data_IF_084014878055
#
_entry.id   IF_084014878055
#
_cell.length_a   1.000
_cell.length_b   1.000
_cell.length_c   1.000
_cell.angle_alpha   90.00
_cell.angle_beta   90.00
_cell.angle_gamma   90.00
#
_symmetry.space_group_name_H-M   'P 1'
#
loop_
_entity.id
_entity.type
_entity.pdbx_description
1 polymer ?
#
# COMPACT_ATOMS: atom_id res chain seq x y z
N UNK A 1 20.37 23.58 1.47
CA UNK A 1 19.05 24.74 2.24
C UNK A 1 18.97 23.18 3.11
N UNK A 2 19.10 23.96 4.25
CA UNK A 2 19.01 22.94 5.62
C UNK A 2 17.21 23.44 6.19
N UNK A 3 16.64 21.73 6.72
CA UNK A 3 15.33 22.51 6.89
C UNK A 3 14.81 21.98 8.41
N UNK A 4 15.32 23.38 9.19
CA UNK A 4 14.97 22.70 10.60
C UNK A 4 13.26 22.30 11.05
N UNK A 5 13.46 21.81 11.90
CA UNK A 5 11.74 21.11 12.65
C UNK A 5 11.79 22.30 13.84
N UNK A 6 10.20 22.41 13.71
CA UNK A 6 9.36 23.67 14.60
C UNK A 6 8.83 22.40 15.42
N UNK A 7 9.13 21.76 16.94
CA UNK A 7 7.69 20.97 17.19
C UNK A 7 6.86 21.77 17.33
N UNK A 8 5.74 20.78 17.44
CA UNK A 8 4.23 21.81 17.63
C UNK A 8 3.84 20.86 18.94
N UNK A 9 3.56 21.16 19.95
CA UNK A 9 3.51 20.41 20.71
C UNK A 9 1.94 19.44 20.48
N UNK A 10 1.38 17.84 20.73
CA UNK A 10 0.53 17.12 20.76
C UNK A 10 0.19 16.06 21.89
N UNK A 11 -0.74 16.95 22.51
CA UNK A 11 -1.03 16.46 23.49
C UNK A 11 -1.53 14.51 23.21
N UNK A 12 -0.89 13.39 24.23
CA UNK A 12 -1.23 12.04 23.75
C UNK A 12 -2.66 11.73 23.41
N UNK A 13 -2.55 10.83 22.07
CA UNK A 13 -3.75 10.27 21.94
C UNK A 13 -3.72 8.95 22.65
N UNK A 14 -4.56 8.18 23.05
CA UNK A 14 -4.36 6.82 23.45
C UNK A 14 -4.53 5.53 22.58
N UNK A 15 -3.44 5.85 21.22
CA UNK A 15 -2.98 4.52 20.36
C UNK A 15 -1.85 4.34 20.69
N UNK A 16 -1.70 3.27 20.79
CA UNK A 16 -0.52 2.58 21.12
C UNK A 16 0.52 2.89 19.57
N UNK A 17 1.62 3.56 20.50
CA UNK A 17 3.02 4.27 19.29
C UNK A 17 3.87 3.16 19.32
N UNK A 18 3.16 2.43 17.85
CA UNK A 18 3.64 1.22 17.38
C UNK A 18 5.02 1.24 17.17
N UNK A 19 5.80 2.84 16.46
CA UNK A 19 7.20 2.92 16.32
C UNK A 19 7.58 4.09 17.45
N UNK A 20 8.95 3.89 18.54
CA UNK A 20 9.61 5.00 18.58
C UNK A 20 9.97 5.63 17.73
N UNK A 21 10.51 6.79 18.27
CA UNK A 21 11.83 7.19 17.64
C UNK A 21 12.74 6.30 16.94
N UNK A 22 13.39 5.96 15.90
CA UNK A 22 14.53 5.21 15.65
C UNK A 22 13.80 4.19 14.95
N UNK A 23 12.91 3.65 15.04
CA UNK A 23 12.60 2.03 14.71
C UNK A 23 11.77 2.14 13.44
N UNK A 24 12.92 1.70 12.24
CA UNK A 24 12.41 1.96 10.63
C UNK A 24 11.63 0.49 10.75
N UNK A 25 10.73 0.30 9.74
CA UNK A 25 10.01 -0.83 9.16
C UNK A 25 10.48 -1.18 7.72
N UNK A 26 10.98 -2.63 7.78
CA UNK A 26 11.58 -3.10 6.76
C UNK A 26 11.33 -4.18 5.91
N UNK A 27 10.63 -3.66 5.02
CA UNK A 27 9.40 -4.80 3.84
C UNK A 27 10.53 -5.50 2.97
N UNK A 28 10.01 -5.99 2.86
CA UNK A 28 10.27 -7.58 1.79
C UNK A 28 9.80 -6.90 -0.06
N UNK A 29 10.30 -7.10 -0.55
CA UNK A 29 10.21 -6.61 -2.61
C UNK A 29 10.36 -8.31 -2.90
N UNK A 30 9.47 -8.41 -3.80
CA UNK A 30 9.09 -9.77 -3.67
C UNK A 30 8.64 -9.66 -5.38
N UNK A 31 9.36 -10.73 -6.36
CA UNK A 31 9.01 -10.76 -7.41
C UNK A 31 7.23 -11.77 -7.76
N UNK A 32 6.47 -11.25 -8.34
CA UNK A 32 5.27 -11.94 -8.30
C UNK A 32 4.64 -11.87 -10.27
N UNK A 33 4.02 -12.80 -10.25
CA UNK A 33 3.27 -12.58 -11.61
C UNK A 33 1.78 -12.44 -11.51
N UNK A 34 1.14 -11.16 -12.11
CA UNK A 34 -0.67 -10.60 -11.67
C UNK A 34 -1.35 -11.22 -12.92
N UNK A 35 -2.30 -11.93 -13.27
CA UNK A 35 -2.91 -11.98 -14.47
C UNK A 35 -4.61 -11.78 -13.77
N UNK A 36 -5.13 -10.95 -15.04
CA UNK A 36 -6.58 -11.11 -15.37
C UNK A 36 -6.26 -10.62 -17.14
N UNK A 37 -7.43 -10.61 -17.14
CA UNK A 37 -8.15 -10.70 -18.36
C UNK A 37 -7.08 -10.84 -19.79
N UNK A 38 -6.88 -12.36 -19.63
CA UNK A 38 -5.67 -13.21 -20.77
C UNK A 38 -4.06 -12.34 -20.29
N UNK A 39 -4.11 -11.20 -19.48
CA UNK A 39 -3.07 -10.61 -19.37
C UNK A 39 -1.88 -11.33 -18.23
N UNK A 40 -1.00 -11.32 -18.22
CA UNK A 40 0.37 -11.79 -17.23
C UNK A 40 1.00 -10.68 -17.56
N UNK A 41 1.35 -10.17 -16.14
CA UNK A 41 2.33 -9.03 -15.76
C UNK A 41 3.28 -9.32 -15.10
N UNK A 42 4.55 -9.96 -14.85
CA UNK A 42 5.66 -9.51 -14.05
C UNK A 42 6.06 -8.22 -13.51
N UNK A 43 5.81 -8.68 -11.80
CA UNK A 43 5.88 -7.18 -11.04
C UNK A 43 6.43 -7.42 -9.72
N UNK A 44 7.06 -6.43 -9.28
CA UNK A 44 7.55 -6.70 -7.83
C UNK A 44 5.99 -5.80 -6.63
N UNK A 45 6.13 -6.62 -5.81
CA UNK A 45 5.60 -6.30 -4.95
C UNK A 45 5.91 -6.01 -3.66
N UNK A 46 5.30 -5.58 -2.60
CA UNK A 46 5.79 -5.14 -1.89
C UNK A 46 4.55 -6.35 -0.25
N UNK A 47 5.64 -7.36 0.55
CA UNK A 47 5.05 -8.09 1.58
C UNK A 47 4.76 -6.94 2.52
N UNK A 48 3.73 -6.86 2.77
CA UNK A 48 3.31 -5.79 3.83
C UNK A 48 1.88 -6.60 5.00
N UNK A 49 2.54 -7.71 5.93
CA UNK A 49 1.65 -8.15 6.66
C UNK A 49 0.60 -6.96 7.86
N UNK A 50 0.83 -6.01 7.68
CA UNK A 50 0.26 -4.94 8.01
C UNK A 50 -0.67 -4.24 7.86
N UNK A 51 -0.86 -4.81 6.22
CA UNK A 51 -2.16 -4.42 5.66
C UNK A 51 -3.50 -5.51 5.37
N UNK A 52 -4.39 -5.02 5.46
CA UNK A 52 -5.95 -5.70 5.42
C UNK A 52 -6.44 -6.28 4.31
N UNK A 53 -5.51 -5.77 3.42
CA UNK A 53 -5.95 -6.26 1.47
C UNK A 53 -4.83 -5.67 0.90
N UNK A 54 -4.74 -6.27 -0.36
CA UNK A 54 -3.69 -6.51 -1.53
C UNK A 54 -4.21 -4.87 -2.16
N UNK A 55 -3.29 -3.65 -2.42
CA UNK A 55 -3.27 -2.58 -3.42
C UNK A 55 -2.47 -2.63 -4.53
N UNK A 56 -2.75 -2.62 -5.44
CA UNK A 56 -2.31 -2.40 -6.89
C UNK A 56 -2.02 -0.81 -7.29
N UNK A 57 -1.20 0.12 -8.07
CA UNK A 57 -1.27 1.05 -8.54
C UNK A 57 -2.38 1.02 -10.00
N UNK A 58 -2.17 2.52 -10.00
CA UNK A 58 -3.52 2.38 -11.20
C UNK A 58 -2.79 2.33 -12.27
N UNK A 59 -1.56 2.58 -12.67
CA UNK A 59 -0.72 1.96 -14.11
C UNK A 59 -0.93 0.20 -14.24
N UNK A 60 -0.67 0.05 -13.31
CA UNK A 60 -0.79 -2.04 -13.51
C UNK A 60 -2.17 -2.09 -13.51
N UNK A 61 -3.53 -1.64 -12.74
CA UNK A 61 -4.78 -1.93 -13.31
C UNK A 61 -5.02 -1.46 -14.84
N UNK A 62 -4.27 -0.39 -14.88
CA UNK A 62 -4.59 -0.19 -16.60
C UNK A 62 -3.72 -1.20 -17.58
N UNK A 63 -2.91 -1.26 -17.30
CA UNK A 63 -1.78 -2.51 -17.88
C UNK A 63 -2.89 -3.58 -18.30
N UNK A 64 -3.32 -4.06 -16.95
CA UNK A 64 -3.89 -5.18 -16.93
C UNK A 64 -5.30 -5.27 -17.45
N UNK A 65 -5.89 -4.16 -18.11
CA UNK A 65 -7.29 -3.73 -18.57
C UNK A 65 -8.05 -3.88 -18.06
N UNK A 66 -8.25 -3.64 -16.41
CA UNK A 66 -8.79 -2.93 -15.97
C UNK A 66 -9.60 -1.74 -15.96
N UNK A 67 -10.46 -1.22 -15.84
CA UNK A 67 -11.59 0.21 -15.74
C UNK A 67 -13.06 -0.67 -14.96
N UNK A 68 -13.32 0.60 -14.49
CA UNK A 68 -14.81 0.20 -13.18
C UNK A 68 -14.77 1.44 -12.36
N UNK A 69 -15.81 1.69 -11.84
CA UNK A 69 -16.50 2.50 -11.22
C UNK A 69 -15.54 2.53 -9.95
N UNK A 70 -14.88 4.20 -9.51
CA UNK A 70 -13.88 4.46 -8.39
C UNK A 70 -15.02 5.01 -7.12
N UNK A 71 -15.18 4.38 -6.18
CA UNK A 71 -15.35 4.39 -4.36
C UNK A 71 -14.21 5.18 -3.59
N UNK A 72 -14.62 6.13 -3.00
CA UNK A 72 -13.70 6.55 -2.05
C UNK A 72 -13.72 5.56 -0.81
N UNK A 73 -12.16 5.07 -0.84
CA UNK A 73 -12.07 4.31 0.47
C UNK A 73 -11.03 4.90 1.31
N UNK A 74 -11.40 4.45 2.56
CA UNK A 74 -10.28 4.71 4.04
C UNK A 74 -9.17 4.13 4.30
N UNK A 75 -7.86 4.75 4.39
CA UNK A 75 -6.55 3.98 5.11
C UNK A 75 -5.88 4.38 6.00
N UNK A 76 -5.89 3.91 6.81
CA UNK A 76 -5.15 4.07 7.88
C UNK A 76 -3.16 3.88 7.74
N UNK A 77 -2.63 4.58 8.19
CA UNK A 77 -1.33 5.18 8.05
C UNK A 77 -0.79 4.80 9.43
N UNK A 78 0.75 4.38 9.35
CA UNK A 78 1.68 3.58 10.17
C UNK A 78 1.78 5.15 11.39
N UNK A 79 1.56 6.15 11.09
CA UNK A 79 1.56 7.39 12.07
C UNK A 79 0.17 7.65 12.90
N UNK A 80 -0.51 7.02 12.08
CA UNK A 80 -1.67 6.84 13.01
C UNK A 80 -2.86 7.66 12.37
N UNK A 81 -2.36 8.52 11.54
CA UNK A 81 -3.35 8.85 10.27
C UNK A 81 -4.10 8.42 9.38
N UNK A 82 -5.03 8.77 9.39
CA UNK A 82 -5.98 8.46 8.12
C UNK A 82 -6.12 9.20 6.82
N UNK A 83 -6.02 8.17 5.54
CA UNK A 83 -5.72 9.01 3.82
C UNK A 83 -7.12 8.36 3.06
N UNK A 84 -7.45 8.84 2.57
CA UNK A 84 -8.76 8.97 1.35
C UNK A 84 -8.15 8.42 0.08
N UNK A 85 -8.35 7.74 -0.14
CA UNK A 85 -8.15 7.90 -1.63
C UNK A 85 -9.52 7.13 -3.01
N UNK A 86 -9.20 7.41 -4.10
CA UNK A 86 -10.53 6.72 -5.01
C UNK A 86 -9.53 5.41 -5.67
N UNK A 87 -10.62 4.51 -5.36
CA UNK A 87 -10.17 3.43 -5.66
C UNK A 87 -10.91 2.17 -6.19
N UNK A 88 -10.56 0.98 -7.16
CA UNK A 88 -12.01 0.41 -7.35
C UNK A 88 -11.48 -1.17 -7.00
N UNK A 89 -12.63 -1.85 -6.32
CA UNK A 89 -11.93 -3.58 -6.28
C UNK A 89 -12.02 -4.06 -7.34
N UNK A 90 -10.80 -5.15 -7.40
CA UNK A 90 -10.82 -5.92 -8.41
C UNK A 90 -10.03 -7.03 -8.03
N UNK A 91 -10.62 -7.96 -9.21
CA UNK A 91 -10.24 -9.63 -8.94
C UNK A 91 -9.45 -9.95 -9.82
N UNK A 92 -7.75 -10.31 -9.66
CA UNK A 92 -7.11 -10.54 -9.83
C UNK A 92 -5.96 -12.11 -9.36
N UNK A 93 -5.34 -12.39 -10.41
CA UNK A 93 -4.42 -13.94 -9.38
C UNK A 93 -3.10 -13.72 -9.53
N UNK A 94 -2.58 -13.88 -8.57
CA UNK A 94 -1.70 -13.88 -7.92
C UNK A 94 -1.06 -15.26 -8.43
N UNK A 95 0.33 -15.36 -8.70
CA UNK A 95 1.05 -16.11 -8.51
C UNK A 95 2.43 -16.39 -8.21
N UNK A 96 3.55 -17.19 -7.59
CA UNK A 96 4.57 -17.35 -7.56
C UNK A 96 5.86 -17.50 -9.05
N UNK A 97 6.41 -16.52 -8.63
CA UNK A 97 7.16 -16.84 -9.61
C UNK A 97 8.04 -18.05 -10.14
N UNK A 98 8.32 -18.71 -8.14
CA UNK A 98 8.91 -19.89 -7.69
C UNK A 98 8.70 -21.19 -8.94
N UNK A 99 9.15 -21.84 -9.70
CA UNK A 99 8.19 -22.91 -10.26
C UNK A 99 8.65 -24.26 -8.82
#
# INVERSE_FOLDING_TARGET
>A
MEKQLIPRGSKPVNGRNLLNKGQGLALRTVPIIVRKNGKQLKVNAILDDGSEQTYINSGLAAELGVSGEQNEISVGLINGLEKHFKSMEIKVEIMSVDK
#
